data_IF_654625908047
#
_entry.id   IF_654625908047
#
_cell.length_a   1.000
_cell.length_b   1.000
_cell.length_c   1.000
_cell.angle_alpha   90.00
_cell.angle_beta   90.00
_cell.angle_gamma   90.00
#
_symmetry.space_group_name_H-M   'P 1'
#
loop_
_entity.id
_entity.type
_entity.pdbx_description
1 polymer ?
#
# COMPACT_ATOMS: atom_id res chain seq x y z
N UNK A 1 59.23 -37.18 2.65
CA UNK A 1 58.54 -37.41 2.68
C UNK A 1 57.53 -35.69 2.07
N UNK A 2 56.80 -35.55 1.40
CA UNK A 2 56.38 -34.62 1.02
C UNK A 2 55.23 -34.15 2.82
N UNK A 3 55.54 -32.75 3.38
CA UNK A 3 54.54 -32.23 3.82
C UNK A 3 52.87 -32.17 3.51
N UNK A 4 52.26 -33.13 4.67
CA UNK A 4 50.67 -33.47 4.30
C UNK A 4 50.05 -31.75 4.82
N UNK A 5 49.58 -31.03 3.31
CA UNK A 5 48.96 -30.00 4.02
C UNK A 5 47.57 -30.04 4.27
N UNK A 6 47.49 -29.60 5.77
CA UNK A 6 46.27 -29.96 6.28
C UNK A 6 45.08 -29.11 5.60
N UNK A 7 44.13 -29.59 4.71
CA UNK A 7 42.92 -28.83 4.43
C UNK A 7 42.51 -28.01 5.60
N UNK A 8 42.23 -26.68 5.49
CA UNK A 8 41.98 -25.74 6.64
C UNK A 8 40.14 -26.37 6.98
N UNK A 9 39.70 -27.52 7.50
CA UNK A 9 38.45 -27.45 7.49
C UNK A 9 37.82 -26.06 7.89
N UNK A 10 36.83 -25.51 7.48
CA UNK A 10 36.27 -24.42 7.46
C UNK A 10 35.12 -24.45 8.07
N UNK A 11 35.57 -23.70 9.13
CA UNK A 11 34.67 -24.00 10.33
C UNK A 11 33.38 -23.94 10.07
N UNK A 12 32.30 -25.16 11.00
CA UNK A 12 30.67 -24.77 10.54
C UNK A 12 30.57 -23.23 10.56
N UNK A 13 29.40 -22.52 9.74
CA UNK A 13 29.30 -21.76 9.85
C UNK A 13 28.40 -20.95 11.12
N UNK A 14 29.03 -20.11 11.97
CA UNK A 14 29.00 -19.18 12.88
C UNK A 14 27.80 -17.98 12.09
N UNK A 15 26.57 -18.56 13.05
CA UNK A 15 25.46 -17.68 12.70
C UNK A 15 25.88 -16.37 13.28
N UNK A 16 26.77 -14.90 13.13
CA UNK A 16 26.70 -14.09 13.79
C UNK A 16 25.42 -13.46 14.71
N UNK A 17 25.67 -13.42 15.81
CA UNK A 17 24.52 -13.35 16.70
C UNK A 17 24.35 -11.68 16.49
N UNK A 18 22.93 -11.38 16.55
CA UNK A 18 22.14 -10.04 16.15
C UNK A 18 22.74 -9.19 17.77
N UNK A 19 23.38 -8.01 17.37
CA UNK A 19 23.34 -7.09 18.68
C UNK A 19 22.35 -7.17 19.34
N UNK A 20 21.91 -6.48 20.81
CA UNK A 20 20.77 -6.04 21.23
C UNK A 20 20.08 -4.82 20.39
N UNK A 21 20.76 -3.86 20.48
CA UNK A 21 20.58 -2.79 19.41
C UNK A 21 19.49 -3.16 18.14
N UNK A 22 20.34 -4.60 17.47
CA UNK A 22 19.27 -4.75 15.77
C UNK A 22 18.00 -5.29 16.46
N UNK A 23 18.50 -6.31 16.95
CA UNK A 23 16.79 -7.13 17.42
C UNK A 23 15.75 -6.00 18.20
N UNK A 24 16.19 -4.99 19.03
CA UNK A 24 15.51 -3.51 19.59
C UNK A 24 14.70 -2.95 18.30
N UNK A 25 15.53 -2.54 17.25
CA UNK A 25 14.78 -1.78 16.08
C UNK A 25 14.45 -3.09 15.21
N UNK A 26 14.86 -4.14 15.02
CA UNK A 26 13.17 -5.29 14.52
C UNK A 26 12.09 -5.15 14.86
N UNK A 27 12.03 -5.27 15.99
CA UNK A 27 10.69 -5.56 16.81
C UNK A 27 10.33 -3.83 16.59
N UNK A 28 10.75 -2.91 17.27
CA UNK A 28 10.26 -1.88 16.85
C UNK A 28 9.81 -1.60 15.30
N UNK A 29 10.44 -1.97 14.22
CA UNK A 29 9.92 -2.24 12.71
C UNK A 29 8.38 -2.57 12.59
N UNK A 30 8.42 -4.37 13.52
CA UNK A 30 7.70 -5.01 13.35
C UNK A 30 6.85 -4.46 14.13
N UNK A 31 6.17 -3.61 15.23
CA UNK A 31 5.38 -3.06 15.68
C UNK A 31 4.81 -2.07 15.16
N UNK A 32 5.56 -1.18 13.95
CA UNK A 32 5.24 0.00 13.45
C UNK A 32 4.57 -0.92 12.29
N UNK A 33 4.82 -2.15 11.38
CA UNK A 33 4.11 -3.04 10.35
C UNK A 33 2.77 -2.96 10.96
N UNK A 34 2.83 -3.58 12.22
CA UNK A 34 1.53 -4.37 12.65
C UNK A 34 0.60 -3.19 12.71
N UNK A 35 1.21 -1.94 13.40
CA UNK A 35 0.32 -0.69 13.97
C UNK A 35 -0.34 0.16 12.23
N UNK A 36 0.78 0.11 11.45
CA UNK A 36 0.01 0.14 10.44
C UNK A 36 -1.00 -0.48 9.58
N UNK A 37 -0.66 -1.60 9.62
CA UNK A 37 -1.87 -2.72 8.82
C UNK A 37 -3.10 -2.67 9.80
N UNK A 38 -2.97 -2.18 10.92
CA UNK A 38 -4.45 -1.83 12.08
C UNK A 38 -5.20 -0.56 11.54
N UNK A 39 -4.09 0.36 11.26
CA UNK A 39 -4.61 1.92 10.96
C UNK A 39 -4.89 1.72 9.37
N UNK A 40 -4.39 1.25 8.49
CA UNK A 40 -4.53 0.73 7.24
C UNK A 40 -6.17 -0.53 7.27
N UNK A 41 -6.54 -1.12 8.21
CA UNK A 41 -7.91 -1.63 7.89
C UNK A 41 -8.93 -0.78 8.75
N UNK A 42 -8.79 -0.38 9.68
CA UNK A 42 -10.01 0.64 10.80
C UNK A 42 -10.25 1.44 10.39
N UNK A 43 -9.01 2.79 9.41
CA UNK A 43 -9.23 4.25 9.15
C UNK A 43 -9.01 3.64 8.21
N UNK A 44 -8.47 2.60 7.09
CA UNK A 44 -8.17 2.78 5.63
C UNK A 44 -9.21 3.39 4.64
N UNK A 45 -9.04 3.87 3.76
CA UNK A 45 -10.21 4.30 2.84
C UNK A 45 -10.25 3.63 1.33
N UNK A 46 -11.48 3.00 1.09
CA UNK A 46 -11.33 1.93 -0.12
C UNK A 46 -11.81 2.82 -1.47
N UNK A 47 -11.01 2.64 -2.54
CA UNK A 47 -11.39 2.55 -3.67
C UNK A 47 -12.74 2.26 -3.88
N UNK A 48 -13.38 2.67 -4.98
CA UNK A 48 -14.45 2.69 -5.25
C UNK A 48 -15.11 3.10 -6.31
N UNK A 49 -16.53 2.67 -7.11
CA UNK A 49 -16.37 3.52 -8.30
C UNK A 49 -17.63 4.45 -7.94
N UNK A 50 -17.67 5.43 -9.08
CA UNK A 50 -18.89 6.28 -9.41
C UNK A 50 -20.03 5.46 -8.96
N UNK A 51 -20.20 4.01 -9.70
CA UNK A 51 -21.42 3.18 -9.99
C UNK A 51 -21.52 3.01 -8.58
N UNK A 52 -20.78 2.51 -7.87
CA UNK A 52 -20.73 1.64 -6.47
C UNK A 52 -21.65 2.88 -5.75
N UNK A 53 -20.80 4.10 -5.62
CA UNK A 53 -21.54 5.31 -4.67
C UNK A 53 -22.89 5.89 -5.53
N UNK A 54 -23.34 5.79 -6.64
CA UNK A 54 -24.47 5.98 -7.03
C UNK A 54 -25.75 4.83 -6.47
N UNK A 55 -25.23 3.64 -6.92
CA UNK A 55 -26.05 2.41 -6.24
C UNK A 55 -26.31 2.90 -4.86
N UNK A 56 -25.40 2.83 -3.70
CA UNK A 56 -25.25 3.13 -2.44
C UNK A 56 -26.14 4.61 -2.14
N UNK A 57 -26.29 5.65 -2.78
CA UNK A 57 -26.84 6.46 -2.66
C UNK A 57 -28.41 6.27 -3.02
N UNK A 58 -28.39 5.78 -4.27
CA UNK A 58 -29.71 4.91 -4.75
C UNK A 58 -30.83 4.50 -3.64
N UNK A 59 -29.95 3.20 -2.95
CA UNK A 59 -30.39 2.68 -2.09
C UNK A 59 -30.72 3.09 -0.42
N UNK A 60 -30.48 4.90 -0.05
CA UNK A 60 -30.47 5.37 1.20
C UNK A 60 -29.90 4.91 1.99
N UNK A 61 -28.26 3.49 2.06
CA UNK A 61 -27.53 3.38 2.69
C UNK A 61 -26.81 4.35 3.03
N UNK A 62 -26.65 5.54 2.31
CA UNK A 62 -25.94 6.78 2.46
C UNK A 62 -26.50 8.14 2.55
N UNK A 63 -26.65 8.87 4.15
CA UNK A 63 -27.12 10.14 4.29
C UNK A 63 -25.90 11.40 4.19
N UNK A 64 -24.86 10.94 3.71
CA UNK A 64 -23.83 11.99 4.06
C UNK A 64 -22.37 11.51 2.79
N UNK A 65 -22.21 12.96 1.91
CA UNK A 65 -20.98 12.70 1.35
C UNK A 65 -20.22 13.72 1.36
N UNK A 66 -19.03 13.45 1.22
CA UNK A 66 -18.07 14.57 1.84
C UNK A 66 -17.37 15.20 0.11
N UNK A 67 -17.34 15.96 -0.23
CA UNK A 67 -16.55 16.53 -1.48
C UNK A 67 -15.35 16.96 -1.62
N UNK A 68 -14.77 16.81 -1.82
CA UNK A 68 -12.99 17.44 -1.73
C UNK A 68 -12.68 17.79 -3.39
N UNK A 69 -12.25 19.13 -3.45
CA UNK A 69 -12.13 19.44 -4.63
C UNK A 69 -12.96 20.11 -5.62
N UNK A 70 -13.12 20.16 -6.91
CA UNK A 70 -13.76 20.74 -7.96
C UNK A 70 -13.51 22.02 -8.53
N UNK A 71 -15.24 22.52 -9.51
CA UNK A 71 -15.21 23.64 -9.93
C UNK A 71 -15.99 24.10 -8.17
N UNK A 72 -15.80 25.77 -8.51
CA UNK A 72 -16.30 26.71 -7.48
C UNK A 72 -17.53 26.85 -8.06
N UNK A 73 -18.89 27.66 -7.56
CA UNK A 73 -19.95 27.92 -8.19
C UNK A 73 -19.44 28.97 -9.58
N UNK A 74 -19.83 28.40 -10.83
CA UNK A 74 -19.96 29.69 -11.72
C UNK A 74 -18.58 29.24 -12.32
N UNK A 75 -17.24 28.41 -12.04
CA UNK A 75 -16.35 28.73 -12.53
C UNK A 75 -16.76 27.27 -13.78
N UNK A 76 -15.34 27.42 -14.84
CA UNK A 76 -15.74 26.71 -15.75
C UNK A 76 -14.26 25.70 -16.23
N UNK A 77 -14.70 25.04 -16.92
CA UNK A 77 -13.34 23.56 -16.94
C UNK A 77 -13.15 22.85 -16.31
N UNK A 78 -12.50 22.15 -16.32
CA UNK A 78 -12.07 20.44 -15.40
C UNK A 78 -11.70 20.24 -14.23
N UNK A 79 -11.78 20.43 -13.18
CA UNK A 79 -11.00 19.93 -11.85
C UNK A 79 -11.37 18.84 -11.41
N UNK A 80 -10.25 18.01 -10.57
CA UNK A 80 -10.42 16.48 -10.06
C UNK A 80 -11.45 17.16 -8.63
N UNK A 81 -12.27 15.87 -8.49
CA UNK A 81 -13.46 15.75 -7.51
C UNK A 81 -13.09 14.31 -6.76
N UNK A 82 -12.95 14.75 -5.91
CA UNK A 82 -12.39 13.40 -4.65
C UNK A 82 -13.89 13.08 -3.48
N UNK A 83 -14.83 12.27 -3.84
CA UNK A 83 -15.91 12.04 -3.29
C UNK A 83 -15.92 10.76 -2.46
N UNK A 84 -16.12 10.99 -1.09
CA UNK A 84 -15.89 10.36 -0.10
C UNK A 84 -17.33 9.99 0.91
N UNK A 85 -17.36 9.39 1.16
CA UNK A 85 -18.67 7.87 1.88
C UNK A 85 -18.35 6.97 3.23
N UNK A 86 -19.34 7.46 3.97
CA UNK A 86 -19.01 6.10 5.13
C UNK A 86 -20.49 5.16 4.86
N UNK A 87 -20.12 4.00 4.77
CA UNK A 87 -20.93 3.05 4.79
C UNK A 87 -20.53 1.92 6.00
N UNK A 88 -21.43 1.76 6.95
CA UNK A 88 -21.20 1.18 8.03
C UNK A 88 -19.94 1.66 8.93
N UNK A 89 -18.41 0.96 8.78
CA UNK A 89 -17.83 0.49 9.88
C UNK A 89 -16.57 0.95 8.47
N UNK A 90 -16.72 1.38 7.28
CA UNK A 90 -15.77 1.61 5.75
C UNK A 90 -16.16 2.53 5.36
N UNK A 91 -15.19 3.55 4.81
CA UNK A 91 -15.06 4.58 4.62
C UNK A 91 -14.37 4.40 3.32
N UNK A 92 -15.64 4.92 2.01
CA UNK A 92 -15.22 4.69 0.79
C UNK A 92 -14.71 6.11 -0.06
N UNK A 93 -14.09 5.76 -1.27
CA UNK A 93 -13.52 7.35 -1.72
C UNK A 93 -13.57 6.65 -3.16
N UNK A 94 -14.23 7.89 -3.82
CA UNK A 94 -13.68 7.43 -5.46
C UNK A 94 -13.17 9.27 -5.58
N UNK A 95 -12.72 9.15 -7.26
CA UNK A 95 -11.79 10.28 -7.93
C UNK A 95 -12.46 10.64 -9.21
N UNK A 96 -12.89 11.62 -9.66
CA UNK A 96 -14.00 12.37 -10.24
C UNK A 96 -13.62 13.01 -11.05
N UNK A 97 -13.72 13.23 -12.38
CA UNK A 97 -13.34 14.97 -13.37
C UNK A 97 -14.81 15.82 -13.29
N UNK A 98 -14.81 16.42 -12.53
CA UNK A 98 -15.83 17.41 -12.87
C UNK A 98 -15.41 18.61 -14.05
N UNK A 99 -16.16 18.17 -15.49
CA UNK A 99 -16.19 19.22 -16.58
C UNK A 99 -17.51 19.97 -16.63
N UNK A 100 -16.67 21.32 -16.86
CA UNK A 100 -17.89 22.52 -17.29
C UNK A 100 -17.75 23.08 -18.22
N UNK A 101 -18.06 22.75 -19.53
CA UNK A 101 -17.59 23.59 -20.70
C UNK A 101 -17.54 24.83 -20.80
N UNK A 102 -16.77 25.30 -21.84
CA UNK A 102 -16.77 26.90 -22.03
C UNK A 102 -17.66 27.28 -22.91
N UNK A 103 -18.05 26.39 -23.30
CA UNK A 103 -19.21 26.48 -24.97
C UNK A 103 -19.76 25.31 -24.90
N UNK A 104 -21.19 25.26 -25.98
CA UNK A 104 -21.26 23.92 -26.44
C UNK A 104 -20.73 23.38 -26.87
N UNK A 105 -19.90 22.51 -26.52
CA UNK A 105 -18.33 21.43 -27.24
C UNK A 105 -19.40 20.52 -26.75
N UNK A 106 -19.60 19.76 -28.07
CA UNK A 106 -20.46 18.35 -27.81
C UNK A 106 -19.73 17.35 -27.13
N UNK A 107 -20.37 17.02 -25.50
CA UNK A 107 -20.20 15.44 -24.71
C UNK A 107 -19.81 14.60 -25.95
N UNK A 108 -18.78 14.49 -25.86
CA UNK A 108 -18.11 13.42 -26.90
C UNK A 108 -16.65 12.70 -26.16
N UNK A 109 -16.14 13.28 -25.56
CA UNK A 109 -14.77 12.43 -25.23
C UNK A 109 -14.95 11.67 -24.22
N UNK A 110 -15.68 10.54 -24.23
CA UNK A 110 -14.86 9.39 -23.00
C UNK A 110 -13.55 8.89 -23.04
N UNK A 111 -12.27 9.35 -22.00
CA UNK A 111 -11.34 9.01 -22.19
C UNK A 111 -11.39 7.38 -22.10
N UNK A 112 -11.15 7.09 -22.29
CA UNK A 112 -10.70 5.23 -22.48
C UNK A 112 -9.38 5.39 -21.47
N UNK A 113 -9.80 4.47 -19.95
CA UNK A 113 -8.57 4.53 -18.81
C UNK A 113 -8.59 5.75 -18.08
N UNK A 114 -9.63 7.16 -18.18
CA UNK A 114 -9.68 7.62 -17.36
C UNK A 114 -10.78 8.37 -16.02
N UNK A 115 -10.45 9.08 -14.79
CA UNK A 115 -11.28 8.87 -14.16
C UNK A 115 -12.66 9.17 -14.78
N UNK A 116 -13.99 8.74 -14.23
CA UNK A 116 -15.25 9.10 -14.91
C UNK A 116 -15.52 10.74 -14.91
N UNK A 117 -15.83 11.24 -16.36
CA UNK A 117 -16.14 12.95 -16.35
C UNK A 117 -17.74 12.77 -15.44
N UNK A 118 -18.18 13.86 -15.09
CA UNK A 118 -19.06 14.32 -14.37
C UNK A 118 -19.47 15.74 -14.95
N UNK A 119 -20.64 16.27 -15.04
CA UNK A 119 -20.84 17.76 -15.15
C UNK A 119 -20.76 18.70 -13.71
N UNK A 120 -21.21 17.95 -12.88
CA UNK A 120 -21.74 18.51 -11.51
C UNK A 120 -22.02 17.12 -10.74
N UNK A 121 -21.27 16.94 -9.85
CA UNK A 121 -21.10 16.02 -9.04
C UNK A 121 -22.22 15.89 -7.61
N UNK A 122 -22.65 16.90 -7.90
CA UNK A 122 -23.36 17.24 -6.53
C UNK A 122 -24.80 17.24 -6.93
N UNK A 123 -25.28 18.00 -8.17
CA UNK A 123 -26.70 18.19 -8.43
C UNK A 123 -27.27 16.43 -9.13
N UNK A 124 -25.76 15.67 -9.98
CA UNK A 124 -26.28 14.47 -9.99
C UNK A 124 -26.65 13.63 -8.69
N UNK A 125 -25.58 13.66 -7.46
CA UNK A 125 -25.74 12.75 -6.49
C UNK A 125 -27.39 13.07 -5.77
N UNK A 126 -27.70 14.51 -5.44
CA UNK A 126 -29.44 15.01 -5.18
C UNK A 126 -30.24 14.73 -6.30
N UNK A 127 -29.92 14.31 -7.34
CA UNK A 127 -31.31 13.91 -7.99
C UNK A 127 -31.53 12.36 -8.03
N UNK A 128 -30.70 11.65 -7.17
CA UNK A 128 -30.62 10.20 -6.86
C UNK A 128 -31.67 10.25 -5.49
N UNK A 129 -30.86 11.42 -4.51
CA UNK A 129 -31.53 11.43 -3.24
C UNK A 129 -31.48 12.88 -2.87
N UNK A 130 -32.65 13.47 -2.52
CA UNK A 130 -32.62 14.83 -2.82
C UNK A 130 -32.68 15.31 -1.00
N UNK A 131 -32.47 14.62 -0.22
CA UNK A 131 -32.69 14.45 1.69
C UNK A 131 -30.95 14.65 1.38
N UNK A 132 -29.95 14.05 0.57
CA UNK A 132 -28.40 13.65 0.64
C UNK A 132 -27.81 15.18 1.02
N UNK A 133 -27.12 14.66 1.73
CA UNK A 133 -26.29 16.09 2.78
C UNK A 133 -24.88 15.87 2.05
N UNK A 134 -24.62 16.99 1.55
CA UNK A 134 -23.15 17.41 0.75
C UNK A 134 -22.29 18.31 1.39
N UNK A 135 -21.36 17.73 2.26
CA UNK A 135 -20.44 18.98 2.48
C UNK A 135 -19.06 18.66 1.68
N UNK A 136 -18.85 20.62 1.59
CA UNK A 136 -17.30 20.03 0.74
C UNK A 136 -16.44 20.94 1.58
N UNK A 137 -15.25 19.96 2.03
CA UNK A 137 -14.19 20.08 2.98
C UNK A 137 -13.15 19.94 2.03
N UNK A 138 -12.06 20.65 2.88
CA UNK A 138 -10.34 20.80 2.29
C UNK A 138 -9.63 19.14 2.01
N UNK A 139 -10.54 18.95 2.70
CA UNK A 139 -9.42 17.26 2.70
C UNK A 139 -8.75 17.00 1.66
N UNK A 140 -7.58 16.57 1.89
CA UNK A 140 -6.77 15.74 0.70
C UNK A 140 -6.59 14.35 0.69
N UNK A 141 -6.93 13.34 -0.32
CA UNK A 141 -6.81 12.55 -0.37
C UNK A 141 -5.80 11.31 0.34
N UNK A 142 -5.58 10.35 0.64
CA UNK A 142 -4.86 9.47 0.92
C UNK A 142 -3.40 9.75 0.44
N UNK A 143 -2.18 9.77 1.40
CA UNK A 143 -0.97 10.12 1.35
C UNK A 143 -0.31 9.24 0.72
N UNK A 144 -0.55 7.88 0.74
CA UNK A 144 -0.39 6.89 1.01
C UNK A 144 -1.49 5.43 0.22
N UNK A 145 -0.73 4.42 0.01
CA UNK A 145 -1.73 2.83 -0.27
C UNK A 145 -1.39 1.96 0.23
N UNK A 146 -1.48 1.14 1.11
CA UNK A 146 -1.54 -0.28 1.14
C UNK A 146 -2.36 -1.07 1.23
N UNK A 147 -2.29 -2.18 0.07
CA UNK A 147 -2.88 -3.22 -0.51
C UNK A 147 -4.30 -2.82 -1.20
N UNK A 148 -4.38 -1.37 -1.60
CA UNK A 148 -5.13 -0.95 -2.64
C UNK A 148 -6.52 0.29 -1.09
N UNK A 149 -5.85 0.20 0.43
CA UNK A 149 -6.18 0.81 1.45
C UNK A 149 -5.38 2.10 1.34
N UNK A 150 -6.19 2.99 1.24
CA UNK A 150 -5.82 4.72 1.46
C UNK A 150 -5.08 4.75 2.84
N UNK A 151 -4.09 5.29 3.39
CA UNK A 151 -3.63 5.45 4.53
C UNK A 151 -4.24 7.19 4.87
N UNK A 152 -4.87 7.34 5.91
CA UNK A 152 -4.42 8.78 6.15
C UNK A 152 -3.81 9.49 5.75
N UNK A 153 -3.35 10.76 5.83
CA UNK A 153 -2.18 11.65 5.52
C UNK A 153 -1.81 11.65 6.28
N UNK A 154 -2.14 11.69 7.63
CA UNK A 154 -1.05 11.62 9.12
C UNK A 154 -0.40 9.93 8.90
N UNK A 155 -0.90 9.03 8.99
CA UNK A 155 0.15 7.87 8.40
C UNK A 155 0.67 7.30 7.40
N UNK A 156 0.38 8.61 6.18
CA UNK A 156 1.26 8.32 4.42
C UNK A 156 2.32 8.42 5.05
N UNK A 157 2.90 9.17 6.06
CA UNK A 157 4.48 9.03 6.29
C UNK A 157 5.03 7.73 6.77
N UNK A 158 4.38 7.12 7.46
CA UNK A 158 4.62 6.10 8.50
C UNK A 158 5.12 4.70 7.49
N UNK A 159 4.82 4.88 6.52
CA UNK A 159 4.51 3.52 5.72
C UNK A 159 6.16 4.13 5.02
N UNK A 160 6.85 4.54 4.05
CA UNK A 160 7.66 4.91 3.61
C UNK A 160 8.82 5.23 4.75
N UNK A 161 8.53 5.48 5.81
CA UNK A 161 9.57 5.49 6.90
C UNK A 161 9.94 3.93 7.50
N UNK A 162 8.99 3.12 7.54
CA UNK A 162 9.32 1.76 8.12
C UNK A 162 9.42 0.98 6.95
N UNK A 163 9.56 1.32 5.53
CA UNK A 163 10.26 0.65 4.46
C UNK A 163 11.78 0.84 4.18
N UNK A 164 12.47 2.03 4.56
CA UNK A 164 13.53 2.88 5.07
C UNK A 164 14.14 2.72 6.06
N UNK A 165 13.30 2.61 6.64
CA UNK A 165 14.13 1.41 8.01
C UNK A 165 14.20 0.13 7.95
N UNK A 166 13.42 -0.50 7.28
CA UNK A 166 13.76 -1.84 6.73
C UNK A 166 14.78 -1.99 5.89
N UNK A 167 15.00 -1.33 4.88
CA UNK A 167 15.82 -1.00 4.04
C UNK A 167 17.40 -0.99 4.91
N UNK A 168 17.88 -0.20 5.71
CA UNK A 168 18.62 0.72 6.45
C UNK A 168 18.89 -0.76 7.54
N UNK A 169 18.13 -1.54 7.84
CA UNK A 169 18.02 -2.57 8.69
C UNK A 169 19.12 -3.80 7.76
N UNK A 170 18.72 -3.72 6.90
CA UNK A 170 19.15 -5.10 5.69
C UNK A 170 20.78 -4.43 5.76
N UNK A 171 20.94 -3.74 5.31
CA UNK A 171 22.61 -3.18 5.14
C UNK A 171 23.20 -3.13 6.79
N UNK A 172 22.97 -2.58 7.71
CA UNK A 172 23.29 -2.33 8.84
C UNK A 172 23.31 -3.25 9.85
N UNK A 173 22.28 -4.62 9.67
CA UNK A 173 22.15 -6.02 10.23
C UNK A 173 23.47 -7.05 9.36
N UNK A 174 23.66 -8.11 10.82
CA UNK A 174 24.12 -9.18 9.73
C UNK A 174 23.44 -10.05 9.04
N UNK A 175 24.35 -10.64 8.30
CA UNK A 175 23.86 -11.76 6.96
C UNK A 175 22.76 -12.02 7.10
N UNK A 176 21.75 -12.21 6.50
CA UNK A 176 19.86 -12.34 6.52
C UNK A 176 20.16 -14.07 6.43
N UNK A 177 19.43 -14.53 7.39
CA UNK A 177 19.34 -15.95 7.15
C UNK A 177 18.59 -17.20 6.23
N UNK A 178 17.29 -16.42 5.55
CA UNK A 178 17.46 -17.43 4.46
C UNK A 178 17.45 -16.89 2.74
N UNK A 179 17.99 -16.00 3.03
CA UNK A 179 18.37 -15.06 1.60
C UNK A 179 19.58 -14.61 1.21
N UNK A 180 19.67 -13.90 0.68
CA UNK A 180 21.19 -12.94 0.18
C UNK A 180 20.61 -11.67 0.34
N UNK A 181 21.28 -10.12 1.04
CA UNK A 181 20.86 -9.34 0.91
C UNK A 181 20.26 -8.53 -0.84
N UNK A 182 20.59 -9.35 -1.11
CA UNK A 182 19.86 -8.48 -3.06
C UNK A 182 18.38 -9.53 -3.33
N UNK A 183 18.33 -10.46 -2.09
CA UNK A 183 17.01 -11.22 -3.06
C UNK A 183 16.24 -10.60 -1.77
N UNK A 184 16.59 -9.91 -0.08
CA UNK A 184 15.57 -9.30 0.39
C UNK A 184 15.58 -7.89 -0.40
N UNK A 185 16.47 -7.33 -0.68
CA UNK A 185 16.00 -5.99 -1.17
C UNK A 185 15.30 -5.99 -2.90
N UNK A 186 15.64 -7.24 -3.58
CA UNK A 186 14.04 -7.36 -4.42
C UNK A 186 12.93 -7.61 -3.88
N UNK A 187 12.77 -8.61 -2.47
CA UNK A 187 11.27 -8.14 -2.20
C UNK A 187 11.01 -7.48 -1.54
N UNK A 188 11.50 -6.28 -0.60
CA UNK A 188 11.37 -4.94 -0.17
C UNK A 188 11.19 -4.00 -1.02
N UNK A 189 11.79 -3.94 -2.34
CA UNK A 189 11.33 -2.62 -2.86
C UNK A 189 10.28 -3.62 -4.04
N UNK A 190 10.34 -4.59 -4.71
CA UNK A 190 9.15 -4.87 -5.78
C UNK A 190 7.87 -5.11 -4.61
N UNK A 191 7.57 -6.17 -3.97
CA UNK A 191 6.59 -5.82 -3.24
C UNK A 191 6.88 -5.94 -1.81
N UNK A 192 6.95 -4.66 -1.08
CA UNK A 192 6.81 -3.99 -0.17
C UNK A 192 5.94 -4.26 0.99
N UNK A 193 4.36 -4.53 0.75
CA UNK A 193 3.64 -5.20 1.71
C UNK A 193 3.64 -6.53 2.35
N UNK A 194 4.29 -7.47 1.60
CA UNK A 194 4.54 -8.55 1.91
C UNK A 194 5.91 -9.21 2.47
N UNK A 195 7.24 -7.99 1.20
CA UNK A 195 8.58 -7.80 1.40
C UNK A 195 8.52 -7.59 3.35
N UNK A 196 8.42 -6.61 3.48
CA UNK A 196 8.60 -5.51 4.75
C UNK A 196 8.22 -7.38 5.71
N UNK A 197 7.36 -7.16 5.80
CA UNK A 197 7.03 -9.01 7.19
C UNK A 197 7.97 -9.68 7.29
N UNK A 198 7.64 -10.73 5.73
CA UNK A 198 8.55 -11.25 5.73
C UNK A 198 10.28 -11.37 6.01
N UNK A 199 10.58 -9.67 5.40
CA UNK A 199 12.44 -9.78 5.90
C UNK A 199 12.43 -9.67 7.56
N UNK A 200 11.69 -8.99 8.07
CA UNK A 200 11.56 -8.48 9.98
C UNK A 200 11.00 -9.80 10.28
N UNK A 201 10.45 -11.06 10.41
CA UNK A 201 10.01 -12.36 10.48
C UNK A 201 11.00 -13.64 10.17
N UNK A 202 11.83 -13.36 8.61
CA UNK A 202 12.21 -14.50 8.53
C UNK A 202 13.79 -14.12 7.95
N UNK A 203 14.47 -12.72 8.77
CA UNK A 203 15.82 -12.57 8.17
C UNK A 203 16.63 -13.06 9.40
N UNK A 204 16.13 -12.93 10.32
CA UNK A 204 17.16 -13.26 11.61
C UNK A 204 16.18 -14.36 12.80
N UNK A 205 16.59 -14.12 13.93
CA UNK A 205 16.44 -14.60 15.16
C UNK A 205 14.93 -14.08 15.63
N UNK A 206 13.56 -14.19 15.25
CA UNK A 206 12.80 -14.01 15.29
C UNK A 206 11.69 -15.12 16.35
N UNK A 207 11.81 -15.42 17.61
CA UNK A 207 11.09 -16.32 18.17
C UNK A 207 9.94 -16.44 17.47
N UNK A 208 8.67 -17.08 17.32
CA UNK A 208 8.95 -18.79 17.42
C UNK A 208 9.63 -19.64 16.52
N UNK A 209 10.06 -18.90 15.50
CA UNK A 209 10.95 -19.19 13.83
C UNK A 209 12.29 -19.71 14.46
N UNK A 210 12.64 -21.47 13.82
CA UNK A 210 13.34 -21.65 13.83
C UNK A 210 14.83 -21.01 13.04
N UNK A 211 15.98 -21.24 13.52
CA UNK A 211 16.54 -21.54 12.77
C UNK A 211 16.87 -22.36 11.68
N UNK A 212 17.38 -21.59 10.07
CA UNK A 212 17.55 -22.69 9.43
C UNK A 212 17.84 -23.84 9.49
N UNK A 213 17.68 -24.59 9.39
CA UNK A 213 18.37 -26.18 8.97
C UNK A 213 19.39 -26.40 8.06
N UNK A 214 19.68 -25.73 7.00
CA UNK A 214 20.43 -25.60 5.90
C UNK A 214 20.66 -24.25 5.59
N UNK A 215 21.55 -23.62 6.14
CA UNK A 215 22.22 -22.09 6.12
C UNK A 215 22.77 -22.15 4.79
N UNK A 216 23.43 -23.40 3.87
CA UNK A 216 23.71 -23.29 2.52
C UNK A 216 22.54 -23.34 1.66
N UNK A 217 21.25 -23.15 1.74
CA UNK A 217 20.73 -23.26 0.88
C UNK A 217 19.78 -21.66 0.79
N UNK A 218 20.38 -20.86 0.74
CA UNK A 218 19.86 -19.40 0.52
C UNK A 218 19.26 -18.63 -0.93
N UNK A 219 18.32 -18.18 -0.39
CA UNK A 219 17.93 -17.82 -1.90
C UNK A 219 18.68 -16.52 -2.35
N UNK A 220 19.26 -16.70 -3.66
CA UNK A 220 20.25 -16.03 -4.69
C UNK A 220 19.35 -14.68 -4.94
N UNK A 221 19.85 -13.38 -5.44
CA UNK A 221 19.69 -12.24 -5.77
C UNK A 221 18.68 -12.41 -6.89
N UNK A 222 18.80 -13.37 -8.03
CA UNK A 222 17.76 -13.34 -8.65
C UNK A 222 16.99 -14.38 -8.44
N UNK A 223 16.63 -15.03 -7.81
CA UNK A 223 15.36 -15.54 -7.35
C UNK A 223 14.52 -14.78 -6.39
N UNK A 224 15.47 -14.05 -5.43
CA UNK A 224 14.42 -12.63 -4.94
C UNK A 224 14.00 -11.95 -6.11
N UNK A 225 14.59 -11.58 -7.28
CA UNK A 225 14.24 -10.32 -8.08
C UNK A 225 12.86 -11.46 -8.83
N UNK A 226 12.92 -12.70 -9.54
CA UNK A 226 11.87 -13.48 -10.26
C UNK A 226 10.37 -13.46 -9.44
N UNK A 227 10.78 -13.68 -7.89
CA UNK A 227 9.72 -14.17 -6.62
C UNK A 227 9.04 -12.45 -6.64
N UNK A 228 10.15 -11.30 -6.48
CA UNK A 228 9.29 -10.14 -6.35
C UNK A 228 8.52 -9.39 -7.37
N UNK A 229 8.74 -10.21 -8.87
CA UNK A 229 7.93 -9.80 -9.37
C UNK A 229 6.55 -10.68 -10.00
N UNK A 230 7.02 -12.17 -9.73
CA UNK A 230 5.79 -12.67 -9.49
C UNK A 230 4.76 -12.38 -7.87
N UNK A 231 5.51 -12.31 -7.11
CA UNK A 231 4.57 -11.63 -6.28
C UNK A 231 4.21 -10.00 -6.30
N UNK A 232 4.32 -9.64 -6.89
CA UNK A 232 4.24 -8.22 -7.47
C UNK A 232 3.15 -8.30 -8.45
N UNK A 233 2.66 -9.45 -9.36
CA UNK A 233 1.80 -9.47 -10.39
C UNK A 233 0.68 -10.09 -9.21
N UNK A 234 0.90 -11.01 -8.73
CA UNK A 234 0.03 -11.91 -8.03
C UNK A 234 -0.71 -11.18 -6.72
N UNK A 235 -0.02 -9.90 -6.62
CA UNK A 235 -1.10 -8.96 -5.04
C UNK A 235 -1.49 -8.05 -5.92
N UNK A 236 -1.26 -7.97 -7.22
CA UNK A 236 -2.02 -6.17 -8.01
C UNK A 236 -2.78 -7.43 -8.74
N UNK A 237 -3.15 -8.68 -8.87
CA UNK A 237 -4.17 -9.39 -9.57
C UNK A 237 -5.40 -9.90 -8.15
N UNK A 238 -4.66 -9.85 -6.97
CA UNK A 238 -5.45 -10.07 -5.81
C UNK A 238 -5.92 -8.84 -5.13
N UNK A 239 -5.63 -7.95 -5.25
CA UNK A 239 -6.03 -6.42 -5.15
C UNK A 239 -7.41 -6.32 -5.81
N UNK A 240 -7.16 -6.12 -7.51
CA UNK A 240 -7.57 -5.89 -8.53
C UNK A 240 -9.30 -6.65 -8.76
N UNK A 241 -9.05 -8.18 -7.98
CA UNK A 241 -10.11 -8.67 -7.46
C UNK A 241 -10.81 -8.99 -6.13
N UNK A 242 -10.61 -8.20 -5.28
CA UNK A 242 -10.86 -7.08 -3.89
C UNK A 242 -11.91 -6.71 -4.25
N UNK A 243 -11.65 -5.31 -5.14
CA UNK A 243 -11.84 -4.00 -5.30
C UNK A 243 -12.72 -3.86 -6.58
#
# INVERSE_FOLDING_TARGET
MPPTTAVATTAPWQVEPWGRFSRACRWALIACWVALTFIALLAGERGSSLSDLEDAVASGDIQEVQLAGGLADGERGSASVQVRWDRGLMTYMTALVEERPLRSARSGVQRDGGEPVVTDVEARLRALQPELRVTRTTWSGPGASVLGWGLPGWAGLLYPGVLLGTLFSLTGSPQPWRGTRWAWFWLLVLVPPVGVPAYLLLAGPTPPLPAPRRPERRLRGSDGFLLGIAGGIGLAILVAWLT
#
